data_IF_226518201331
#
_entry.id   IF_226518201331
#
_cell.length_a   1.000
_cell.length_b   1.000
_cell.length_c   1.000
_cell.angle_alpha   90.00
_cell.angle_beta   90.00
_cell.angle_gamma   90.00
#
_symmetry.space_group_name_H-M   'P 1'
#
loop_
_entity.id
_entity.type
_entity.pdbx_description
1 polymer ?
#
# COMPACT_ATOMS: atom_id res chain seq x y z
N UNK A 1 -77.35 -26.31 14.82
CA UNK A 1 -75.94 -25.34 15.58
C UNK A 1 -74.94 -25.61 15.84
N UNK A 2 -73.54 -25.14 15.24
CA UNK A 2 -73.29 -25.43 14.23
C UNK A 2 -72.08 -25.88 13.70
N UNK A 3 -71.69 -25.81 12.89
CA UNK A 3 -69.93 -25.54 11.95
C UNK A 3 -68.99 -26.74 11.81
N UNK A 4 -68.03 -27.18 11.15
CA UNK A 4 -67.96 -26.68 9.59
C UNK A 4 -66.37 -26.59 8.83
N UNK A 5 -66.54 -26.76 7.89
CA UNK A 5 -65.72 -26.31 6.83
C UNK A 5 -64.10 -27.32 6.91
N UNK A 6 -63.69 -27.80 5.75
CA UNK A 6 -62.63 -27.74 4.66
C UNK A 6 -61.29 -27.70 5.09
N UNK A 7 -60.26 -27.60 4.39
CA UNK A 7 -59.52 -28.26 3.11
C UNK A 7 -58.48 -28.68 2.74
N UNK A 8 -58.33 -29.69 2.21
CA UNK A 8 -57.51 -29.41 1.10
C UNK A 8 -55.93 -28.58 0.60
N UNK A 9 -54.96 -29.57 0.60
CA UNK A 9 -54.01 -29.71 -0.42
C UNK A 9 -52.67 -30.60 -0.30
N UNK A 10 -51.30 -30.36 -0.93
CA UNK A 10 -51.42 -30.61 -2.66
C UNK A 10 -49.62 -30.91 -2.47
N UNK A 11 -49.38 -32.10 -3.36
CA UNK A 11 -48.63 -31.64 -4.54
C UNK A 11 -47.07 -31.17 -4.33
N UNK A 12 -45.59 -31.65 -5.08
CA UNK A 12 -45.64 -32.59 -5.74
C UNK A 12 -44.05 -32.21 -6.51
N UNK A 13 -43.75 -33.20 -7.13
CA UNK A 13 -42.46 -33.57 -8.28
C UNK A 13 -41.29 -32.26 -8.26
N UNK A 14 -40.23 -33.26 -9.12
CA UNK A 14 -39.15 -32.86 -9.18
C UNK A 14 -38.62 -32.87 -10.68
N UNK A 15 -36.99 -32.10 -10.29
CA UNK A 15 -36.75 -31.86 -11.38
C UNK A 15 -37.14 -32.05 -13.13
N UNK A 16 -37.18 -31.15 -13.76
CA UNK A 16 -36.79 -31.72 -15.48
C UNK A 16 -35.67 -30.83 -15.66
N UNK A 17 -34.60 -31.35 -16.51
CA UNK A 17 -33.51 -30.80 -17.17
C UNK A 17 -33.83 -30.54 -18.53
N UNK A 18 -32.48 -29.53 -18.84
CA UNK A 18 -32.71 -29.48 -20.90
C UNK A 18 -33.26 -27.77 -21.35
N UNK A 19 -32.76 -26.84 -21.54
CA UNK A 19 -32.59 -26.34 -22.92
C UNK A 19 -31.10 -25.44 -23.02
N UNK A 20 -30.43 -25.24 -23.79
CA UNK A 20 -29.63 -24.44 -24.34
C UNK A 20 -29.59 -23.23 -25.00
N UNK A 21 -29.01 -22.05 -24.86
CA UNK A 21 -29.41 -20.92 -25.66
C UNK A 21 -27.88 -20.23 -25.60
N UNK A 22 -27.39 -20.25 -26.51
CA UNK A 22 -26.23 -19.33 -26.55
C UNK A 22 -26.62 -18.24 -26.96
N UNK A 23 -25.82 -17.11 -26.22
CA UNK A 23 -25.55 -15.80 -26.56
C UNK A 23 -24.16 -15.63 -26.06
N UNK A 24 -23.04 -15.70 -27.03
CA UNK A 24 -21.69 -15.17 -27.14
C UNK A 24 -21.83 -13.41 -27.65
N UNK A 25 -21.30 -12.83 -26.53
CA UNK A 25 -20.70 -11.60 -27.08
C UNK A 25 -19.38 -11.34 -26.48
N UNK A 26 -18.37 -11.54 -27.20
CA UNK A 26 -16.88 -11.00 -27.26
C UNK A 26 -16.80 -9.83 -26.53
N UNK A 27 -16.32 -9.80 -25.28
CA UNK A 27 -16.31 -8.36 -24.59
C UNK A 27 -14.45 -8.12 -24.74
N UNK A 28 -14.30 -7.29 -25.76
CA UNK A 28 -12.87 -7.58 -26.12
C UNK A 28 -11.99 -6.82 -24.79
N UNK A 29 -10.73 -7.44 -24.68
CA UNK A 29 -10.08 -6.81 -23.47
C UNK A 29 -9.15 -5.62 -23.60
N UNK A 30 -9.21 -5.40 -24.76
CA UNK A 30 -8.21 -4.62 -25.12
C UNK A 30 -8.98 -3.28 -25.94
N UNK A 31 -9.59 -2.17 -24.62
CA UNK A 31 -9.92 -0.99 -24.63
C UNK A 31 -9.48 -0.21 -24.13
N UNK A 32 -7.65 0.27 -24.92
CA UNK A 32 -6.73 1.16 -24.05
C UNK A 32 -7.65 2.63 -24.40
N UNK A 33 -8.17 2.37 -23.01
CA UNK A 33 -8.73 4.51 -22.94
C UNK A 33 -7.53 5.19 -22.70
N UNK A 34 -7.03 5.86 -23.57
CA UNK A 34 -5.79 6.58 -22.93
C UNK A 34 -5.82 7.81 -21.96
N UNK A 35 -5.36 7.99 -20.74
CA UNK A 35 -5.00 8.79 -19.15
C UNK A 35 -5.56 10.26 -19.93
N UNK A 36 -6.25 10.88 -18.96
CA UNK A 36 -6.53 12.17 -19.49
C UNK A 36 -5.13 12.83 -19.20
N UNK A 37 -4.88 13.68 -19.93
CA UNK A 37 -2.96 14.74 -20.05
C UNK A 37 -3.80 15.58 -19.16
N UNK A 38 -2.66 15.77 -17.90
CA UNK A 38 -2.73 17.36 -16.96
C UNK A 38 -1.47 18.28 -17.98
N UNK A 39 -1.97 19.11 -18.06
CA UNK A 39 -1.22 20.73 -18.42
C UNK A 39 -0.02 20.36 -17.14
N UNK A 40 0.93 20.60 -17.58
CA UNK A 40 1.83 21.02 -17.00
C UNK A 40 2.25 22.61 -16.86
N UNK A 41 1.83 23.21 -15.32
CA UNK A 41 1.33 24.54 -15.21
C UNK A 41 3.04 24.76 -15.04
N UNK A 42 3.74 24.92 -16.22
CA UNK A 42 5.06 25.75 -15.98
C UNK A 42 5.02 27.00 -15.89
N UNK A 43 5.06 27.88 -14.22
CA UNK A 43 4.97 29.56 -13.90
C UNK A 43 6.64 29.48 -14.79
N UNK A 44 6.41 30.47 -16.04
CA UNK A 44 7.44 31.03 -16.52
C UNK A 44 7.75 32.12 -15.91
N UNK A 45 8.98 31.99 -14.91
CA UNK A 45 9.76 33.38 -13.94
C UNK A 45 10.63 33.91 -15.63
N UNK A 46 10.06 35.06 -15.77
CA UNK A 46 11.11 35.92 -16.49
C UNK A 46 12.10 36.60 -15.60
N UNK A 47 13.25 35.92 -15.51
CA UNK A 47 14.30 37.03 -14.61
C UNK A 47 14.61 38.51 -15.92
N UNK A 48 14.52 39.21 -15.14
CA UNK A 48 15.17 40.45 -15.96
C UNK A 48 16.83 40.20 -16.43
N UNK A 49 17.22 40.75 -17.40
CA UNK A 49 18.52 40.74 -18.04
C UNK A 49 19.13 41.93 -17.40
N UNK A 50 20.28 41.76 -16.24
CA UNK A 50 21.16 42.74 -15.89
C UNK A 50 22.39 42.89 -16.76
N UNK A 51 22.64 43.79 -17.56
CA UNK A 51 23.86 43.76 -18.54
C UNK A 51 25.39 44.44 -16.63
N UNK A 52 25.80 43.76 -16.50
CA UNK A 52 27.27 44.09 -15.74
C UNK A 52 28.26 43.69 -16.43
N UNK A 53 29.43 44.65 -16.74
CA UNK A 53 30.61 44.08 -17.60
C UNK A 53 31.53 43.15 -16.51
N UNK A 54 32.13 42.34 -17.31
CA UNK A 54 32.96 41.40 -16.74
C UNK A 54 34.24 42.21 -15.88
N UNK A 55 34.99 42.20 -14.99
CA UNK A 55 36.37 42.29 -14.92
C UNK A 55 37.17 40.62 -14.88
N UNK A 56 38.35 40.73 -15.09
CA UNK A 56 39.05 39.68 -15.14
C UNK A 56 39.66 39.20 -13.53
N UNK A 57 39.74 38.60 -12.62
CA UNK A 57 40.76 38.55 -11.54
C UNK A 57 40.95 37.00 -11.40
N UNK A 58 42.47 37.08 -11.77
CA UNK A 58 43.22 35.83 -12.02
C UNK A 58 43.39 35.22 -10.80
N UNK A 59 43.15 34.03 -10.59
CA UNK A 59 43.64 33.35 -9.79
C UNK A 59 42.58 31.61 -9.48
N UNK A 60 43.52 30.84 -10.31
CA UNK A 60 43.77 29.32 -11.15
C UNK A 60 44.57 28.85 -10.67
N UNK A 61 45.00 28.47 -9.49
CA UNK A 61 45.95 27.15 -8.55
C UNK A 61 45.52 26.28 -7.49
N UNK A 62 45.52 25.32 -7.89
CA UNK A 62 44.82 24.30 -6.77
C UNK A 62 43.44 24.37 -6.33
N UNK A 63 42.69 23.70 -7.41
CA UNK A 63 41.70 23.03 -6.98
C UNK A 63 42.22 21.32 -7.15
N UNK A 64 42.33 20.71 -5.92
CA UNK A 64 42.44 19.26 -5.54
C UNK A 64 41.26 18.74 -6.25
N UNK A 65 41.84 17.80 -7.45
CA UNK A 65 40.88 17.00 -7.52
C UNK A 65 40.25 15.81 -6.88
N UNK A 66 39.39 15.76 -5.72
CA UNK A 66 38.62 14.95 -5.39
C UNK A 66 38.29 13.66 -6.06
N UNK A 67 38.23 12.49 -6.43
CA UNK A 67 37.43 11.52 -7.08
C UNK A 67 36.70 11.81 -7.06
N UNK A 68 35.90 11.59 -7.82
CA UNK A 68 34.11 11.72 -7.92
C UNK A 68 33.94 10.32 -8.27
N UNK A 69 33.70 9.74 -7.28
CA UNK A 69 33.04 8.43 -7.02
C UNK A 69 31.51 8.49 -7.71
N UNK A 70 31.92 7.93 -8.77
CA UNK A 70 30.08 7.20 -9.10
C UNK A 70 29.65 6.87 -7.92
N UNK A 71 28.91 7.47 -7.26
CA UNK A 71 28.19 6.55 -6.40
C UNK A 71 27.08 5.17 -7.14
N UNK A 72 27.40 4.30 -7.50
CA UNK A 72 26.61 3.67 -8.31
C UNK A 72 25.55 3.41 -7.37
N UNK A 73 24.43 4.23 -7.67
CA UNK A 73 23.22 4.02 -6.98
C UNK A 73 22.26 2.47 -7.37
N UNK A 74 22.40 1.58 -6.69
CA UNK A 74 22.49 0.03 -7.01
C UNK A 74 20.71 0.22 -7.02
N UNK A 75 19.42 0.28 -8.05
CA UNK A 75 18.36 0.73 -7.76
C UNK A 75 17.37 -0.40 -7.20
N UNK A 76 18.50 -1.05 -6.55
CA UNK A 76 17.26 -2.14 -5.26
C UNK A 76 16.60 -1.86 -4.64
N UNK A 77 15.33 -2.69 -3.70
CA UNK A 77 14.45 -2.03 -2.85
C UNK A 77 15.37 -1.61 -1.57
N UNK A 78 16.20 -2.71 -1.28
CA UNK A 78 16.84 -2.44 0.00
C UNK A 78 18.11 -1.44 -0.26
N UNK A 79 18.03 -0.97 -1.11
CA UNK A 79 19.49 0.06 -1.64
C UNK A 79 17.92 1.67 -0.66
N UNK A 80 17.24 1.34 -1.64
CA UNK A 80 15.78 2.86 -1.34
C UNK A 80 15.24 2.92 0.30
N UNK A 81 15.43 1.60 0.85
CA UNK A 81 14.92 1.32 1.99
C UNK A 81 15.71 1.66 3.20
N UNK A 82 17.48 1.35 2.54
CA UNK A 82 18.58 2.29 3.77
C UNK A 82 18.68 3.50 3.56
N UNK A 83 18.32 3.74 2.18
CA UNK A 83 18.59 5.61 2.34
C UNK A 83 17.50 6.17 2.84
N UNK A 84 16.04 5.52 2.48
CA UNK A 84 15.16 6.20 3.49
C UNK A 84 15.09 6.17 4.98
N UNK A 85 15.61 5.22 5.44
CA UNK A 85 15.91 5.31 7.05
C UNK A 85 17.30 6.17 7.59
N UNK A 86 18.32 6.25 6.62
CA UNK A 86 19.15 7.08 6.61
C UNK A 86 18.55 8.47 6.67
N UNK A 87 17.82 8.90 6.37
CA UNK A 87 17.65 10.20 5.85
C UNK A 87 16.54 10.72 6.65
N UNK A 88 15.31 9.63 7.37
CA UNK A 88 14.77 9.64 8.26
C UNK A 88 15.20 9.31 9.72
N UNK A 89 16.12 9.30 9.81
CA UNK A 89 16.71 8.67 11.38
C UNK A 89 16.05 7.61 11.79
N UNK A 90 15.01 6.43 11.01
CA UNK A 90 14.56 5.57 11.54
C UNK A 90 15.40 4.13 11.89
N UNK A 91 15.00 3.80 12.68
CA UNK A 91 15.04 2.36 12.74
C UNK A 91 14.61 0.96 12.51
N UNK A 92 13.30 1.44 12.19
CA UNK A 92 12.20 0.86 11.98
C UNK A 92 11.64 0.58 10.40
N UNK A 93 11.77 -0.73 9.59
CA UNK A 93 10.33 -0.74 8.38
C UNK A 93 9.73 -1.88 8.52
N UNK A 94 8.74 -1.65 7.29
CA UNK A 94 8.10 -2.64 7.65
C UNK A 94 6.64 -2.17 7.79
N UNK A 95 5.39 -2.87 7.94
CA UNK A 95 4.53 -2.40 8.37
C UNK A 95 3.53 -2.68 9.60
N UNK A 96 2.43 -2.08 10.00
CA UNK A 96 1.26 -2.35 10.65
C UNK A 96 0.27 -3.33 10.16
N UNK A 97 0.40 -4.52 11.08
CA UNK A 97 -0.69 -5.72 10.32
C UNK A 97 -1.81 -5.43 11.61
N UNK A 98 -3.19 -5.42 10.93
CA UNK A 98 -4.25 -5.43 11.64
C UNK A 98 -4.96 -6.34 11.14
N UNK A 99 -5.37 -7.55 12.13
CA UNK A 99 -5.71 -8.81 12.32
C UNK A 99 -7.23 -8.65 12.82
N UNK A 100 -8.14 -9.02 11.17
CA UNK A 100 -9.38 -8.79 11.02
C UNK A 100 -10.23 -9.84 11.02
N UNK A 101 -9.38 -11.34 11.66
CA UNK A 101 -10.30 -12.56 11.67
C UNK A 101 -9.64 -13.40 12.30
N UNK A 102 -10.52 -14.25 13.46
CA UNK A 102 -10.16 -14.92 14.75
C UNK A 102 -10.43 -16.50 14.71
N UNK A 103 -11.20 -16.65 13.73
CA UNK A 103 -11.38 -17.97 13.43
C UNK A 103 -10.54 -19.11 13.57
N UNK A 104 -9.25 -18.63 13.24
CA UNK A 104 -8.14 -19.92 13.19
C UNK A 104 -6.94 -19.52 13.38
N UNK A 105 -6.59 -19.09 14.28
CA UNK A 105 -5.13 -19.23 15.31
C UNK A 105 -3.80 -19.68 14.07
N UNK A 106 -4.17 -21.22 14.39
CA UNK A 106 -3.40 -21.92 13.18
C UNK A 106 -3.07 -21.15 11.69
N UNK A 107 -3.96 -20.60 11.27
CA UNK A 107 -3.64 -20.25 10.11
C UNK A 107 -3.11 -18.82 9.84
N UNK A 108 -3.31 -17.89 11.08
CA UNK A 108 -2.69 -16.52 11.50
C UNK A 108 -1.54 -16.68 11.45
N UNK A 109 -0.95 -17.80 12.71
CA UNK A 109 0.53 -18.06 12.39
C UNK A 109 0.97 -18.66 11.51
N UNK A 110 0.60 -19.19 10.63
CA UNK A 110 1.05 -19.85 8.96
C UNK A 110 1.20 -18.07 8.29
N UNK A 111 0.48 -17.77 8.07
CA UNK A 111 0.30 -15.99 7.59
C UNK A 111 1.58 -15.78 7.80
N UNK A 112 1.91 -15.26 9.17
CA UNK A 112 2.80 -14.62 9.68
C UNK A 112 4.57 -15.20 9.59
N UNK A 113 3.96 -16.17 9.10
CA UNK A 113 5.16 -17.45 9.43
C UNK A 113 5.86 -17.18 7.69
N UNK A 114 4.95 -17.13 6.41
CA UNK A 114 4.68 -16.98 5.61
C UNK A 114 4.86 -15.65 4.97
N UNK A 115 5.02 -14.71 5.57
CA UNK A 115 5.36 -13.27 5.60
C UNK A 115 6.90 -13.15 5.47
N UNK A 116 6.92 -13.59 6.62
CA UNK A 116 8.37 -13.32 7.42
C UNK A 116 9.43 -13.92 6.05
N UNK A 117 8.96 -15.60 5.92
CA UNK A 117 10.02 -16.24 4.67
C UNK A 117 9.87 -15.54 3.58
N UNK A 118 8.91 -15.20 3.02
CA UNK A 118 8.84 -14.24 2.02
C UNK A 118 9.66 -12.73 1.79
N UNK A 119 9.49 -12.16 2.94
CA UNK A 119 10.47 -11.08 3.03
C UNK A 119 12.01 -11.60 3.31
N UNK A 120 12.08 -12.51 4.11
CA UNK A 120 13.62 -13.33 4.21
C UNK A 120 14.51 -13.39 2.70
N UNK A 121 13.32 -14.48 1.87
CA UNK A 121 13.68 -14.46 0.24
C UNK A 121 14.18 -13.65 -0.51
N UNK A 122 13.35 -12.86 -0.12
CA UNK A 122 13.61 -11.36 -1.27
C UNK A 122 14.68 -10.63 -0.31
N UNK A 123 14.66 -9.92 0.39
CA UNK A 123 16.15 -9.69 0.99
C UNK A 123 17.57 -10.92 0.71
N UNK A 124 17.26 -12.09 0.80
CA UNK A 124 18.73 -13.19 0.56
C UNK A 124 18.76 -12.53 -1.32
N UNK A 125 17.54 -12.52 -1.89
CA UNK A 125 17.67 -12.46 -3.44
C UNK A 125 18.73 -11.10 -3.77
N UNK A 126 18.40 -10.27 -3.25
CA UNK A 126 19.18 -8.71 -3.12
C UNK A 126 20.43 -8.44 -2.05
N UNK A 127 20.89 -9.79 -1.82
CA UNK A 127 21.85 -9.86 -0.84
C UNK A 127 22.53 -8.78 0.29
N UNK A 128 20.97 -8.48 0.97
CA UNK A 128 20.87 -7.58 1.94
C UNK A 128 19.80 -8.26 3.06
N UNK A 129 20.37 -8.73 3.76
CA UNK A 129 19.86 -9.55 4.68
C UNK A 129 20.12 -8.84 6.06
N UNK A 130 21.20 -7.84 6.40
CA UNK A 130 21.21 -7.36 7.20
C UNK A 130 19.85 -6.23 7.32
N UNK A 131 19.34 -5.96 6.40
CA UNK A 131 18.06 -5.24 7.03
C UNK A 131 16.69 -6.02 7.59
N UNK A 132 17.07 -7.32 7.41
CA UNK A 132 16.21 -8.16 8.23
C UNK A 132 15.84 -7.94 9.52
N UNK A 133 17.46 -7.09 10.12
CA UNK A 133 16.90 -6.75 11.83
C UNK A 133 16.25 -5.79 11.83
N UNK A 134 16.25 -4.68 10.95
CA UNK A 134 15.46 -3.67 11.01
C UNK A 134 14.30 -3.38 10.89
N UNK A 135 13.45 -4.46 10.09
CA UNK A 135 12.32 -5.30 9.65
C UNK A 135 11.10 -5.41 10.40
N UNK A 136 10.27 -4.59 11.11
CA UNK A 136 9.56 -4.69 12.12
C UNK A 136 8.13 -4.59 11.43
N UNK A 137 7.42 -5.85 12.27
CA UNK A 137 5.71 -6.21 11.53
C UNK A 137 5.29 -5.69 13.26
N UNK A 138 4.49 -4.68 13.01
CA UNK A 138 3.90 -4.14 14.41
C UNK A 138 2.51 -4.75 14.10
N UNK A 139 1.83 -6.14 14.72
CA UNK A 139 0.66 -6.71 14.30
C UNK A 139 -0.14 -6.23 15.86
N UNK A 140 -0.87 -5.55 15.59
CA UNK A 140 -2.14 -4.93 16.07
C UNK A 140 -3.55 -6.40 16.53
N UNK A 141 -3.79 -6.44 17.57
CA UNK A 141 -4.86 -7.35 17.90
C UNK A 141 -5.71 -7.12 19.04
N UNK A 142 -6.80 -7.16 18.63
CA UNK A 142 -8.26 -6.68 19.96
C UNK A 142 -9.67 -7.55 18.91
N UNK A 143 -9.35 -8.70 19.62
CA UNK A 143 -10.51 -9.52 19.01
C UNK A 143 -11.81 -8.83 19.47
N UNK A 144 -12.28 -7.89 20.42
CA UNK A 144 -13.68 -6.53 20.18
C UNK A 144 -13.64 -6.06 19.26
N UNK A 145 -12.71 -5.51 18.75
CA UNK A 145 -12.34 -4.43 18.05
C UNK A 145 -12.40 -4.87 16.81
N UNK A 146 -11.38 -5.33 16.24
CA UNK A 146 -11.22 -5.52 15.05
C UNK A 146 -11.95 -7.35 13.78
N UNK A 147 -12.51 -8.31 14.59
CA UNK A 147 -13.38 -9.27 14.40
C UNK A 147 -14.04 -8.62 13.56
N UNK A 148 -13.81 -9.23 12.45
CA UNK A 148 -14.83 -8.95 11.14
C UNK A 148 -14.73 -7.10 11.14
N UNK A 149 -13.91 -6.64 11.56
CA UNK A 149 -13.70 -5.14 10.96
C UNK A 149 -13.19 -4.85 9.18
N UNK A 150 -13.92 -3.60 8.98
CA UNK A 150 -13.67 -3.45 7.47
C UNK A 150 -12.40 -2.76 7.15
N UNK A 151 -11.77 -2.38 6.00
CA UNK A 151 -10.55 -1.72 5.23
C UNK A 151 -11.33 -0.15 6.08
N UNK A 152 -12.36 0.11 5.79
CA UNK A 152 -12.56 1.18 6.54
C UNK A 152 -12.02 1.74 8.19
N UNK A 153 -12.75 0.81 8.80
CA UNK A 153 -12.75 1.11 9.89
C UNK A 153 -10.96 1.03 10.24
N UNK A 154 -10.35 0.01 9.80
CA UNK A 154 -8.81 -0.26 10.62
C UNK A 154 -8.27 0.73 9.86
N UNK A 155 -8.76 2.06 8.65
CA UNK A 155 -7.92 3.22 8.30
C UNK A 155 -8.35 4.04 9.46
N UNK A 156 -9.25 3.93 10.20
CA UNK A 156 -9.68 5.18 11.03
C UNK A 156 -8.88 4.66 12.23
N UNK A 157 -8.68 3.43 12.72
CA UNK A 157 -8.16 2.85 13.83
C UNK A 157 -6.37 3.81 13.70
N UNK A 158 -5.68 3.42 12.11
CA UNK A 158 -4.41 3.23 12.04
C UNK A 158 -4.38 4.81 11.77
N UNK A 159 -4.78 6.02 11.64
CA UNK A 159 -4.95 7.32 11.97
C UNK A 159 -4.80 7.54 13.25
N UNK A 160 -5.96 7.02 13.85
CA UNK A 160 -5.85 7.75 15.27
C UNK A 160 -4.18 6.83 15.69
N UNK A 161 -3.87 5.78 15.25
CA UNK A 161 -2.60 4.97 15.47
C UNK A 161 -1.17 6.28 15.09
N UNK A 162 -1.15 7.01 14.29
CA UNK A 162 -0.30 7.72 13.79
C UNK A 162 -0.42 9.10 14.90
N UNK A 163 -1.44 9.30 15.19
CA UNK A 163 -1.46 10.36 16.22
C UNK A 163 -0.98 10.11 17.71
N UNK A 164 -0.54 8.90 17.48
CA UNK A 164 -0.36 8.71 18.93
C UNK A 164 0.68 8.93 19.32
N UNK A 165 1.22 9.05 21.01
CA UNK A 165 2.70 9.03 21.44
C UNK A 165 3.50 8.29 20.64
N UNK A 166 3.27 6.81 20.65
CA UNK A 166 3.87 5.90 19.95
C UNK A 166 4.59 6.11 18.81
N UNK A 167 3.77 6.48 17.95
CA UNK A 167 3.96 6.77 16.27
C UNK A 167 4.69 7.72 16.41
N UNK A 168 4.67 8.84 16.88
CA UNK A 168 5.42 10.12 17.33
C UNK A 168 6.65 9.61 17.56
N UNK A 169 7.13 8.82 18.91
CA UNK A 169 8.13 8.40 19.40
C UNK A 169 9.05 7.34 18.46
N UNK A 170 8.41 6.67 17.41
CA UNK A 170 9.27 5.99 16.46
C UNK A 170 9.40 6.73 15.40
N UNK A 171 8.81 7.77 15.45
CA UNK A 171 8.92 8.85 14.21
C UNK A 171 10.22 9.84 14.66
N UNK A 172 10.74 10.27 16.25
CA UNK A 172 11.16 10.81 16.51
C UNK A 172 10.99 12.44 16.40
N UNK A 173 9.72 12.52 16.46
CA UNK A 173 8.78 13.95 16.20
C UNK A 173 9.40 15.02 17.32
N UNK A 174 10.36 15.87 17.40
CA UNK A 174 9.99 16.45 18.17
C UNK A 174 9.08 17.95 18.83
N UNK A 175 8.83 17.99 20.22
CA UNK A 175 8.13 19.04 20.76
C UNK A 175 8.05 20.05 20.00
N UNK A 176 8.89 20.70 19.21
CA UNK A 176 8.66 22.06 17.71
C UNK A 176 7.53 21.48 16.99
N UNK A 177 7.04 20.21 16.76
CA UNK A 177 6.35 19.93 15.60
C UNK A 177 5.11 19.19 16.30
N UNK A 178 4.94 19.26 17.36
CA UNK A 178 3.79 18.72 17.87
C UNK A 178 2.13 20.02 17.41
N UNK A 179 1.40 20.05 16.63
CA UNK A 179 0.59 20.95 16.47
C UNK A 179 0.02 21.55 15.15
N UNK A 180 1.04 20.38 13.61
CA UNK A 180 0.67 20.24 12.57
C UNK A 180 -0.47 19.87 12.35
N UNK A 181 -1.05 19.89 10.89
CA UNK A 181 -1.69 19.23 10.10
C UNK A 181 -1.75 17.57 10.53
N UNK A 182 -2.69 16.51 10.66
CA UNK A 182 -2.16 15.22 10.43
C UNK A 182 -1.51 15.43 8.61
N UNK A 183 -2.04 15.88 7.70
CA UNK A 183 -1.28 16.07 6.67
C UNK A 183 -0.09 16.27 6.36
N UNK A 184 0.84 17.00 7.63
CA UNK A 184 1.62 16.67 7.58
C UNK A 184 2.81 16.55 9.11
N UNK A 185 1.73 15.88 9.46
CA UNK A 185 2.38 14.69 10.31
C UNK A 185 2.51 13.39 9.62
N UNK A 186 1.34 12.70 8.80
CA UNK A 186 1.75 11.67 7.56
C UNK A 186 3.08 11.55 7.71
N UNK A 187 3.63 10.34 8.04
CA UNK A 187 5.00 10.28 8.06
C UNK A 187 5.78 10.48 6.89
N UNK A 188 6.89 10.43 6.72
CA UNK A 188 7.79 10.21 5.46
C UNK A 188 8.23 8.92 4.95
N UNK A 189 7.66 7.86 5.26
CA UNK A 189 7.46 6.81 5.23
C UNK A 189 6.59 5.80 4.83
N UNK A 190 6.55 4.85 4.41
CA UNK A 190 5.32 3.81 3.90
C UNK A 190 4.92 3.52 4.97
N UNK A 191 5.87 2.82 6.28
CA UNK A 191 5.46 2.95 7.75
C UNK A 191 3.51 3.52 8.06
N UNK A 192 3.66 4.56 8.00
CA UNK A 192 3.26 5.58 8.57
C UNK A 192 2.14 6.41 7.35
N UNK A 193 2.12 5.89 6.22
CA UNK A 193 1.41 6.55 5.39
C UNK A 193 0.50 5.06 4.77
N UNK A 194 1.09 3.76 5.31
CA UNK A 194 0.11 2.73 4.80
C UNK A 194 0.18 1.83 5.90
N UNK A 195 -1.08 1.12 6.24
CA UNK A 195 -1.05 -0.10 6.92
C UNK A 195 -1.66 -1.50 6.26
N UNK A 196 -1.56 -3.03 6.85
CA UNK A 196 -1.86 -3.67 6.33
C UNK A 196 -3.79 -4.42 6.95
N UNK A 197 -4.71 -4.39 6.84
CA UNK A 197 -5.59 -4.68 7.23
C UNK A 197 -5.71 -6.61 6.33
N UNK A 198 -6.24 -7.62 7.55
CA UNK A 198 -5.88 -9.06 7.06
C UNK A 198 -7.20 -9.67 7.68
N UNK A 199 -8.17 -9.88 6.54
CA UNK A 199 -9.82 -10.56 6.68
C UNK A 199 -9.42 -12.00 6.25
N UNK A 200 -10.52 -12.62 6.19
CA UNK A 200 -10.94 -14.51 6.37
C UNK A 200 -10.50 -14.11 4.95
N UNK A 201 -10.69 -13.78 3.69
CA UNK A 201 -10.37 -13.64 2.84
C UNK A 201 -9.22 -13.52 2.09
N UNK A 202 -7.92 -12.84 2.62
CA UNK A 202 -6.84 -12.64 2.71
C UNK A 202 -5.90 -13.55 3.55
N UNK A 203 -6.40 -13.64 4.51
CA UNK A 203 -5.95 -14.69 4.94
C UNK A 203 -5.76 -16.01 4.74
N UNK A 204 -6.76 -16.67 4.16
CA UNK A 204 -7.29 -17.97 3.56
C UNK A 204 -6.33 -18.04 2.07
N UNK A 205 -6.69 -17.21 0.66
CA UNK A 205 -5.63 -16.61 0.13
C UNK A 205 -4.15 -16.79 0.34
N UNK A 206 -3.76 -16.41 1.45
CA UNK A 206 -2.41 -16.33 1.62
C UNK A 206 -1.97 -17.77 2.02
N UNK A 207 -2.79 -18.72 2.72
CA UNK A 207 -2.67 -19.90 3.65
C UNK A 207 -2.50 -21.15 2.63
N UNK A 208 -4.12 -21.10 2.10
CA UNK A 208 -4.66 -22.01 1.36
C UNK A 208 -4.28 -22.39 -0.30
N UNK A 209 -3.78 -21.09 -0.31
CA UNK A 209 -4.64 -20.74 -2.26
C UNK A 209 -3.28 -20.42 -2.44
N UNK A 210 -2.35 -19.75 -2.47
CA UNK A 210 -1.26 -19.27 -3.00
C UNK A 210 -0.34 -20.30 -2.56
N UNK A 211 0.95 -20.06 -3.95
CA UNK A 211 2.07 -21.63 -3.97
C UNK A 211 2.61 -21.56 -2.88
N UNK A 212 3.13 -22.39 -2.34
CA UNK A 212 4.80 -22.25 -1.29
C UNK A 212 5.95 -22.33 -1.89
N UNK A 213 7.02 -21.73 -0.99
CA UNK A 213 8.33 -21.80 -1.91
C UNK A 213 8.91 -23.12 -1.75
N UNK A 214 9.50 -23.38 -2.70
CA UNK A 214 9.96 -22.69 -3.55
C UNK A 214 9.28 -22.22 -4.89
N UNK A 215 8.05 -22.45 -5.38
CA UNK A 215 6.94 -21.61 -6.11
C UNK A 215 6.44 -20.79 -5.85
N UNK A 216 6.82 -19.54 -6.93
CA UNK A 216 6.82 -18.42 -7.06
C UNK A 216 5.00 -18.44 -7.13
N UNK A 217 4.51 -17.07 -6.51
CA UNK A 217 3.09 -16.74 -7.01
C UNK A 217 2.68 -15.96 -8.09
N UNK A 218 3.25 -16.67 -9.02
CA UNK A 218 2.95 -16.06 -10.50
C UNK A 218 1.95 -15.31 -11.16
N UNK A 219 0.51 -15.50 -9.73
CA UNK A 219 -0.73 -15.17 -10.07
C UNK A 219 -1.04 -14.41 -9.53
N UNK A 220 -0.38 -13.59 -8.01
CA UNK A 220 -0.51 -13.02 -7.07
C UNK A 220 -1.54 -13.58 -6.85
N UNK A 221 -2.47 -15.04 -6.19
CA UNK A 221 -3.04 -15.32 -5.35
C UNK A 221 -3.07 -15.07 -3.81
N UNK A 222 -2.28 -14.93 -3.59
CA UNK A 222 -1.61 -14.68 -1.69
C UNK A 222 -1.74 -12.42 -2.22
N UNK A 223 -2.77 -12.57 -1.30
CA UNK A 223 -2.83 -11.05 -1.34
C UNK A 223 -3.21 -10.42 0.26
N UNK A 224 -2.86 -9.20 0.41
CA UNK A 224 -3.22 -8.71 1.90
C UNK A 224 -3.92 -7.28 1.25
N UNK A 225 -4.92 -6.88 1.94
CA UNK A 225 -5.65 -5.48 2.03
C UNK A 225 -4.46 -4.45 2.59
N UNK A 226 -3.68 -3.14 1.32
CA UNK A 226 -2.95 -2.50 1.91
C UNK A 226 -4.40 -1.33 1.95
N UNK A 227 -3.85 -0.27 2.67
CA UNK A 227 -4.46 1.35 3.30
C UNK A 227 -3.97 2.10 3.01
N UNK A 228 -3.76 3.66 2.49
CA UNK A 228 -3.31 4.42 1.93
C UNK A 228 -4.14 5.58 3.00
N UNK A 229 -3.38 6.16 3.89
CA UNK A 229 -4.20 7.40 5.33
C UNK A 229 -4.13 8.38 4.42
N UNK A 230 -2.78 8.92 3.57
CA UNK A 230 -3.72 10.45 3.13
C UNK A 230 -4.95 10.16 2.21
N UNK A 231 -5.46 9.34 1.34
CA UNK A 231 -6.53 9.29 1.03
C UNK A 231 -8.10 9.45 1.59
N UNK A 232 -7.93 9.15 3.18
CA UNK A 232 -8.67 9.23 4.34
C UNK A 232 -8.71 10.48 5.19
N UNK A 233 -7.71 11.35 4.84
CA UNK A 233 -7.43 12.54 5.33
C UNK A 233 -8.39 14.01 4.58
N UNK A 234 -9.71 14.03 5.62
CA UNK A 234 -10.33 15.06 4.74
C UNK A 234 -9.62 16.29 5.28
N UNK A 235 -9.81 17.00 3.72
CA UNK A 235 -9.14 19.06 3.89
C UNK A 235 -10.20 19.54 4.37
N UNK A 236 -10.25 19.47 5.55
CA UNK A 236 -11.26 20.36 6.28
C UNK A 236 -10.19 22.08 6.34
N UNK A 237 -10.34 23.12 5.08
CA UNK A 237 -9.64 24.01 5.59
C UNK A 237 -9.14 24.86 4.17
N UNK A 238 -9.06 24.69 3.69
CA UNK A 238 -8.63 24.84 2.30
C UNK A 238 -10.03 25.15 1.04
N UNK A 239 -11.13 26.57 1.53
CA UNK A 239 -11.82 26.88 0.88
C UNK A 239 -11.84 27.17 -0.65
N UNK A 240 -13.05 26.20 -1.18
CA UNK A 240 -12.99 26.58 -2.84
C UNK A 240 -12.78 25.88 -3.38
N UNK A 241 -12.51 24.38 -3.15
CA UNK A 241 -12.39 23.35 -4.66
C UNK A 241 -13.88 22.46 -4.04
N UNK A 242 -14.53 22.17 -5.42
CA UNK A 242 -15.23 21.86 -5.64
C UNK A 242 -14.98 20.38 -4.83
N UNK A 243 -15.54 19.79 -4.04
CA UNK A 243 -15.86 18.45 -3.96
C UNK A 243 -15.73 17.51 -5.22
N UNK A 244 -14.86 17.18 -5.54
CA UNK A 244 -14.13 15.93 -6.30
C UNK A 244 -14.83 14.69 -6.09
N UNK A 245 -15.79 14.20 -6.68
CA UNK A 245 -16.29 12.88 -5.90
C UNK A 245 -14.77 11.83 -5.88
N UNK A 246 -14.38 11.81 -4.60
CA UNK A 246 -13.77 10.83 -3.98
C UNK A 246 -13.94 9.47 -4.37
N UNK A 247 -13.41 8.80 -5.34
CA UNK A 247 -13.74 7.66 -5.57
C UNK A 247 -13.31 6.82 -4.28
N UNK A 248 -14.45 6.31 -3.79
CA UNK A 248 -14.44 5.68 -2.37
C UNK A 248 -14.00 4.56 -2.34
N UNK A 249 -13.03 3.80 -3.51
CA UNK A 249 -11.94 3.32 -3.69
C UNK A 249 -10.27 3.44 -3.93
N UNK A 250 -10.08 4.53 -3.74
CA UNK A 250 -8.95 5.61 -4.20
C UNK A 250 -7.89 4.99 -3.03
N UNK A 251 -8.53 4.70 -1.49
CA UNK A 251 -8.20 4.93 -0.43
C UNK A 251 -7.15 3.20 -0.32
N UNK A 252 -7.40 2.14 -0.56
CA UNK A 252 -7.06 1.24 -0.34
C UNK A 252 -7.00 0.24 -2.07
N UNK A 253 -5.77 -1.45 -1.70
CA UNK A 253 -5.53 -2.22 -2.80
C UNK A 253 -5.50 -3.54 -1.99
N UNK A 254 -5.85 -4.58 -3.49
CA UNK A 254 -5.78 -5.80 -2.97
C UNK A 254 -4.19 -6.19 -3.27
N UNK A 255 -2.73 -6.12 -2.44
CA UNK A 255 -1.42 -5.88 -2.57
C UNK A 255 -1.03 -7.68 -2.78
N UNK A 256 0.11 -8.13 -3.30
CA UNK A 256 0.51 -9.37 -3.45
C UNK A 256 1.01 -9.64 -2.51
N UNK A 257 0.63 -10.63 -1.43
CA UNK A 257 2.05 -10.76 -0.42
C UNK A 257 3.21 -11.29 -0.57
N UNK A 258 3.40 -11.85 -2.15
CA UNK A 258 5.07 -11.86 -2.92
C UNK A 258 5.35 -10.64 -2.52
N UNK A 259 4.77 -9.55 -2.59
CA UNK A 259 5.58 -8.40 -3.41
C UNK A 259 5.20 -7.41 -2.31
N UNK A 260 4.87 -7.61 -1.06
CA UNK A 260 4.50 -7.12 0.17
C UNK A 260 6.06 -6.20 0.72
N UNK A 261 7.37 -7.48 0.59
CA UNK A 261 8.82 -6.44 0.94
C UNK A 261 9.65 -7.14 0.36
N UNK A 262 10.50 -6.68 0.57
CA UNK A 262 10.84 -5.32 0.26
C UNK A 262 10.22 -4.17 -1.17
N UNK A 263 9.51 -4.73 -1.89
CA UNK A 263 9.76 -3.81 -3.19
C UNK A 263 8.84 -3.02 -2.55
N UNK A 264 7.88 -3.23 -2.36
CA UNK A 264 6.39 -2.32 -2.29
C UNK A 264 6.68 -1.40 -1.64
N UNK A 265 7.45 -1.94 0.19
CA UNK A 265 7.54 -0.60 0.95
C UNK A 265 9.00 0.33 -0.11
N UNK A 266 8.91 -0.01 -0.60
CA UNK A 266 10.54 0.84 -1.65
C UNK A 266 9.55 1.66 -2.51
N UNK A 267 8.65 1.05 -3.16
CA UNK A 267 7.76 1.87 -4.16
C UNK A 267 7.24 3.28 -3.78
N UNK A 268 6.40 2.50 -2.63
CA UNK A 268 5.40 3.42 -1.74
C UNK A 268 5.90 4.37 -1.18
N UNK A 269 7.52 5.17 -1.13
CA UNK A 269 8.42 5.48 -0.64
C UNK A 269 7.95 7.23 -1.67
N UNK A 270 8.08 6.86 -2.82
CA UNK A 270 7.81 7.96 -3.61
C UNK A 270 5.88 8.87 -3.38
N UNK A 271 6.03 9.79 -4.00
CA UNK A 271 4.77 10.70 -3.88
C UNK A 271 3.54 9.53 -4.50
N UNK A 272 4.28 9.35 -5.98
CA UNK A 272 3.09 8.91 -6.68
C UNK A 272 3.52 7.27 -6.32
N UNK A 273 4.01 6.77 -5.49
CA UNK A 273 4.36 5.38 -4.89
C UNK A 273 2.82 4.57 -5.04
N UNK A 274 2.36 5.21 -4.34
CA UNK A 274 0.72 4.77 -4.03
C UNK A 274 -0.10 4.25 -5.79
N UNK A 275 -0.10 5.21 -6.14
CA UNK A 275 -0.93 5.16 -8.16
C UNK A 275 -0.10 4.22 -8.73
N UNK A 276 1.32 4.03 -8.69
CA UNK A 276 2.42 2.80 -9.12
C UNK A 276 1.79 1.13 -8.68
N UNK A 277 1.13 1.31 -7.89
CA UNK A 277 0.47 0.01 -6.76
C UNK A 277 -0.84 -0.03 -6.72
N UNK A 278 -1.91 1.09 -7.00
CA UNK A 278 -3.17 0.66 -6.82
C UNK A 278 -4.05 0.72 -7.98
N UNK A 279 -4.40 -1.00 -7.72
CA UNK A 279 -5.67 -0.93 -8.78
C UNK A 279 -6.93 -1.36 -7.85
N UNK A 280 -8.26 -0.94 -8.23
CA UNK A 280 -9.44 -0.75 -7.90
C UNK A 280 -9.40 -2.61 -7.58
N UNK A 281 -10.02 -2.59 -6.34
CA UNK A 281 -10.27 -4.08 -6.00
C UNK A 281 -11.32 -4.46 -7.07
N UNK A 282 -12.05 -5.47 -7.12
CA UNK A 282 -11.17 -6.95 -6.68
C UNK A 282 -10.17 -7.14 -7.14
N UNK A 283 -9.65 -6.54 -8.13
CA UNK A 283 -8.06 -6.92 -8.99
C UNK A 283 -6.77 -6.66 -7.91
N UNK A 284 -5.64 -7.82 -7.60
CA UNK A 284 -5.14 -7.59 -7.33
C UNK A 284 -3.79 -6.74 -7.76
N UNK A 285 -3.18 -5.98 -6.79
CA UNK A 285 -1.86 -5.46 -7.47
C UNK A 285 -0.77 -6.67 -7.45
N UNK A 286 -0.16 -6.45 -8.71
CA UNK A 286 1.11 -7.47 -8.80
C UNK A 286 2.37 -6.16 -9.45
N UNK A 287 2.85 -5.40 -8.33
CA UNK A 287 4.17 -4.58 -9.04
C UNK A 287 4.41 -5.33 -10.47
N UNK A 288 4.20 -4.43 -11.28
CA UNK A 288 5.40 -5.19 -12.56
C UNK A 288 6.43 -4.43 -12.59
N UNK A 289 7.27 -5.87 -12.28
CA UNK A 289 8.74 -6.11 -12.19
C UNK A 289 9.36 -5.05 -13.44
N UNK A 290 9.34 -3.93 -13.98
CA UNK A 290 9.75 -3.44 -15.04
C UNK A 290 11.18 -3.44 -14.25
N UNK A 291 12.01 -4.24 -14.11
CA UNK A 291 14.03 -3.76 -14.10
C UNK A 291 14.10 -2.92 -15.06
#
# INVERSE_FOLDING_TARGET
>A
MPHGAHSKQAIGLFACLTRLSNTHRLINPYAFRPAPRFYAYTRSMRMPLSTAKARPSADNKRRHSLPRERRATTNTSSAKIRELLSQQRHDKWGFLIYRCTYDDDTAWATFLSLLEERAHDNLKREGDLDLKEKLVWTVIEDKEKLDGASVDKVGDMFLNWIESEEAKNEQQIGPDELGRPVAAILGTTPRYLCCVHVDAESLHSVVNEAPRSPDPDLWHVGYVNMIYAPSRVRTEGIGGHEELEHDDHEGWTKLSADLSIPHAYACLQSMDGWYNIWIRPPLVSALSSRQ
#
